data_IF_232710750829
#
_entry.id   IF_232710750829
#
_cell.length_a   1.000
_cell.length_b   1.000
_cell.length_c   1.000
_cell.angle_alpha   90.00
_cell.angle_beta   90.00
_cell.angle_gamma   90.00
#
_symmetry.space_group_name_H-M   'P 1'
#
loop_
_entity.id
_entity.type
_entity.pdbx_description
1 polymer ?
#
# COMPACT_ATOMS: atom_id res chain seq x y z
N UNK A 1 -53.20 45.68 2.52
CA UNK A 1 -52.22 44.84 3.05
C UNK A 1 -52.89 43.85 2.81
N UNK A 2 -52.06 42.73 1.84
CA UNK A 2 -52.64 41.56 1.26
C UNK A 2 -51.11 40.67 1.12
N UNK A 3 -50.58 39.72 1.88
CA UNK A 3 -49.46 38.80 2.00
C UNK A 3 -49.02 38.63 0.81
N UNK A 4 -47.48 38.22 0.70
CA UNK A 4 -47.08 37.29 0.07
C UNK A 4 -46.69 36.13 0.60
N UNK A 5 -47.30 34.99 0.43
CA UNK A 5 -46.54 33.63 0.85
C UNK A 5 -45.62 33.69 0.27
N UNK A 6 -44.16 33.53 0.60
CA UNK A 6 -43.19 32.99 0.16
C UNK A 6 -43.15 31.56 0.40
N UNK A 7 -43.34 30.54 -0.70
CA UNK A 7 -43.20 28.88 -0.86
C UNK A 7 -41.62 28.64 -0.48
N UNK A 8 -40.99 28.46 0.49
CA UNK A 8 -39.71 28.15 0.38
C UNK A 8 -39.80 26.25 0.00
N UNK A 9 -39.01 26.79 -0.99
CA UNK A 9 -38.99 24.83 -1.93
C UNK A 9 -37.71 24.89 -1.38
N UNK A 10 -37.66 23.66 0.25
CA UNK A 10 -36.76 22.68 0.85
C UNK A 10 -36.05 22.17 -0.45
N UNK A 11 -34.92 22.17 -1.54
CA UNK A 11 -35.01 20.76 -2.48
C UNK A 11 -33.42 20.16 -0.97
N UNK A 12 -34.14 19.14 -0.63
CA UNK A 12 -33.38 17.93 -0.17
C UNK A 12 -32.30 17.46 -1.32
N UNK A 13 -31.49 17.94 -1.32
CA UNK A 13 -29.94 17.21 -2.27
C UNK A 13 -29.66 16.01 -1.62
N UNK A 14 -30.51 15.07 -1.79
CA UNK A 14 -30.04 13.88 -1.47
C UNK A 14 -28.30 13.67 -1.95
N UNK A 15 -27.65 13.14 -1.22
CA UNK A 15 -26.07 13.08 -0.98
C UNK A 15 -26.49 11.96 -2.44
N UNK A 16 -25.73 12.35 -3.97
CA UNK A 16 -25.41 11.31 -4.61
C UNK A 16 -24.27 10.56 -4.54
N UNK A 17 -24.87 9.03 -4.53
CA UNK A 17 -23.58 7.77 -4.18
C UNK A 17 -22.13 8.47 -5.33
N UNK A 18 -20.95 8.45 -5.20
CA UNK A 18 -20.40 8.61 -6.00
C UNK A 18 -20.15 7.39 -6.99
N UNK A 19 -20.10 7.58 -8.14
CA UNK A 19 -20.05 6.72 -9.49
C UNK A 19 -18.94 5.90 -9.34
N UNK A 20 -17.88 6.07 -8.85
CA UNK A 20 -16.78 5.66 -9.05
C UNK A 20 -16.29 4.86 -7.63
N UNK A 21 -17.59 4.85 -6.99
CA UNK A 21 -17.31 3.80 -5.94
C UNK A 21 -18.29 2.83 -5.91
N UNK A 22 -17.65 1.67 -5.70
CA UNK A 22 -19.17 0.08 -5.92
C UNK A 22 -19.44 -0.04 -4.93
N UNK A 23 -21.17 -0.25 -5.05
CA UNK A 23 -21.41 -0.12 -3.64
C UNK A 23 -21.26 -1.54 -3.09
N UNK A 24 -20.84 -1.30 -1.28
CA UNK A 24 -20.43 -1.92 -0.76
C UNK A 24 -18.61 -2.11 -0.50
N UNK A 25 -18.06 -1.18 -1.26
CA UNK A 25 -16.59 -0.80 -1.73
C UNK A 25 -16.30 -0.48 -0.45
N UNK A 26 -17.03 0.58 0.07
CA UNK A 26 -16.59 1.21 1.86
C UNK A 26 -17.56 0.90 3.17
N UNK A 27 -18.08 -0.81 2.71
CA UNK A 27 -18.37 -1.23 3.94
C UNK A 27 -17.90 -1.48 5.57
N UNK A 28 -18.71 -0.74 6.22
CA UNK A 28 -18.02 -0.87 7.62
C UNK A 28 -17.46 -2.01 8.53
N UNK A 29 -16.43 -1.99 9.29
CA UNK A 29 -16.28 -2.81 10.23
C UNK A 29 -17.07 -3.60 10.78
N UNK A 30 -18.16 -4.43 11.60
CA UNK A 30 -19.15 -4.96 12.24
C UNK A 30 -18.61 -5.50 13.22
N UNK A 31 -19.14 -5.80 14.50
CA UNK A 31 -18.12 -6.68 15.36
C UNK A 31 -18.94 -7.57 15.16
N UNK A 32 -19.82 -8.45 14.35
CA UNK A 32 -19.95 -9.40 14.01
C UNK A 32 -19.45 -10.19 13.09
N UNK A 33 -18.50 -9.20 11.73
CA UNK A 33 -18.14 -9.67 10.84
C UNK A 33 -16.58 -9.45 10.83
N UNK A 34 -15.99 -8.92 12.00
CA UNK A 34 -14.57 -8.92 12.51
C UNK A 34 -14.67 -8.64 13.26
N UNK A 35 -14.83 -9.59 14.46
CA UNK A 35 -14.88 -10.01 16.24
C UNK A 35 -13.38 -9.02 16.55
N UNK A 36 -12.50 -10.01 15.44
CA UNK A 36 -10.90 -9.95 16.22
C UNK A 36 -10.09 -8.76 15.99
N UNK A 37 -11.10 -7.53 15.12
CA UNK A 37 -10.50 -6.68 14.64
C UNK A 37 -11.10 -5.48 16.04
N UNK A 38 -12.12 -5.80 16.45
CA UNK A 38 -13.12 -5.45 17.65
C UNK A 38 -11.76 -5.39 18.76
N UNK A 39 -11.88 -6.88 19.09
CA UNK A 39 -10.92 -7.08 20.28
C UNK A 39 -9.57 -6.42 20.29
N UNK A 40 -8.95 -6.41 19.05
CA UNK A 40 -7.38 -5.77 19.06
C UNK A 40 -7.98 -3.97 19.28
N UNK A 41 -8.60 -3.59 18.79
CA UNK A 41 -8.69 -1.94 18.25
C UNK A 41 -10.07 -1.47 19.40
N UNK A 42 -10.59 -2.00 19.77
CA UNK A 42 -11.84 -1.81 20.47
C UNK A 42 -12.51 -0.77 19.98
N UNK A 43 -14.15 -0.56 20.72
CA UNK A 43 -14.68 0.50 19.83
C UNK A 43 -14.33 1.69 19.22
N UNK A 44 -13.54 2.22 20.38
CA UNK A 44 -13.02 3.81 19.67
C UNK A 44 -11.89 3.58 18.54
N UNK A 45 -11.62 2.38 18.51
CA UNK A 45 -10.74 2.24 17.55
C UNK A 45 -10.96 1.79 16.08
N UNK A 46 -12.39 0.92 16.34
CA UNK A 46 -13.62 0.85 14.73
C UNK A 46 -13.83 1.95 14.97
N UNK A 47 -14.21 2.66 15.43
CA UNK A 47 -14.75 3.73 15.14
C UNK A 47 -14.49 4.99 14.23
N UNK A 48 -12.92 4.69 14.43
CA UNK A 48 -11.55 5.34 14.15
C UNK A 48 -11.96 4.88 11.95
N UNK A 49 -11.40 3.70 12.43
CA UNK A 49 -11.32 2.66 11.41
C UNK A 49 -12.28 3.37 10.30
N UNK A 50 -13.55 2.41 11.03
CA UNK A 50 -14.88 3.06 9.71
C UNK A 50 -15.11 4.16 9.28
N UNK A 51 -14.29 5.33 10.10
CA UNK A 51 -14.98 6.87 9.52
C UNK A 51 -13.25 6.95 8.46
N UNK A 52 -12.64 6.40 8.72
CA UNK A 52 -11.40 6.20 7.86
C UNK A 52 -11.41 5.63 6.51
N UNK A 53 -12.15 4.53 6.50
CA UNK A 53 -12.57 3.55 5.30
C UNK A 53 -13.91 4.40 4.58
N UNK A 54 -14.97 5.04 4.92
CA UNK A 54 -15.48 6.08 4.10
C UNK A 54 -14.93 7.04 3.86
N UNK A 55 -13.97 7.58 3.92
CA UNK A 55 -13.44 8.65 3.52
C UNK A 55 -12.04 8.00 2.66
N UNK A 56 -11.94 7.03 2.59
CA UNK A 56 -10.52 6.82 2.03
C UNK A 56 -11.24 6.17 0.64
N UNK A 57 -12.35 6.14 0.50
CA UNK A 57 -12.88 5.45 -0.82
C UNK A 57 -13.34 6.52 -1.56
N UNK A 58 -13.49 7.64 -0.92
CA UNK A 58 -13.78 9.05 -1.33
C UNK A 58 -12.50 9.77 -2.33
N UNK A 59 -11.34 9.93 -0.92
CA UNK A 59 -9.96 10.26 -1.73
C UNK A 59 -9.58 9.45 -2.64
N UNK A 60 -9.78 8.15 -2.89
CA UNK A 60 -9.32 6.88 -3.74
C UNK A 60 -10.00 7.20 -5.00
N UNK A 61 -11.47 7.55 -4.75
CA UNK A 61 -12.32 7.75 -6.34
C UNK A 61 -11.66 8.87 -6.85
N UNK A 62 -11.68 10.22 -6.36
CA UNK A 62 -10.94 11.40 -6.68
C UNK A 62 -9.94 11.56 -7.31
N UNK A 63 -8.84 10.47 -7.27
CA UNK A 63 -7.84 9.95 -8.02
C UNK A 63 -7.94 9.35 -9.64
N UNK A 64 -7.08 10.42 -10.48
CA UNK A 64 -7.16 9.87 -11.82
C UNK A 64 -6.99 8.44 -12.40
N UNK A 65 -5.32 8.34 -11.11
CA UNK A 65 -5.32 6.47 -11.48
C UNK A 65 -6.66 5.61 -11.42
N UNK A 66 -7.47 5.67 -10.46
CA UNK A 66 -8.41 5.09 -10.14
C UNK A 66 -9.73 4.85 -10.62
N UNK A 67 -10.07 4.06 -11.71
CA UNK A 67 -11.04 3.80 -12.41
C UNK A 67 -12.71 3.87 -11.77
N UNK A 68 -12.64 2.83 -10.57
CA UNK A 68 -13.37 2.35 -9.87
C UNK A 68 -13.35 2.17 -8.37
N UNK A 69 -13.59 1.89 -7.33
CA UNK A 69 -13.33 1.45 -6.17
C UNK A 69 -13.89 0.52 -5.94
N UNK A 70 -13.41 -0.78 -5.53
CA UNK A 70 -13.69 -1.86 -5.52
C UNK A 70 -13.64 -2.15 -4.19
N UNK A 71 -13.00 -2.22 -3.12
CA UNK A 71 -12.38 -2.43 -1.94
C UNK A 71 -11.72 -0.91 -1.24
N UNK A 72 -12.26 -1.01 0.10
CA UNK A 72 -11.59 -0.05 0.96
C UNK A 72 -11.77 -0.61 2.44
N UNK A 73 -10.22 -1.33 2.62
CA UNK A 73 -10.11 -1.85 4.59
C UNK A 73 -9.35 -1.33 5.12
N UNK A 74 -9.30 -1.92 6.44
CA UNK A 74 -7.79 -2.15 7.17
C UNK A 74 -7.03 -2.98 6.70
N UNK A 75 -6.01 -2.19 6.04
CA UNK A 75 -4.72 -2.87 6.26
C UNK A 75 -3.85 -3.84 7.55
N UNK A 76 -4.14 -4.57 7.76
CA UNK A 76 -3.27 -5.45 9.36
C UNK A 76 -2.28 -5.37 9.28
N UNK A 77 -1.85 -5.85 8.24
CA UNK A 77 0.16 -6.06 8.06
C UNK A 77 0.73 -4.31 8.02
N UNK A 78 0.07 -3.69 7.93
CA UNK A 78 0.33 -2.26 8.16
C UNK A 78 -0.06 -1.39 9.07
N UNK A 79 -0.66 -1.60 9.57
CA UNK A 79 -1.72 -1.00 11.12
C UNK A 79 -1.28 -1.48 12.25
N UNK A 80 -1.42 -0.74 13.20
CA UNK A 80 -0.79 -1.04 14.54
C UNK A 80 -1.66 -0.11 15.78
N UNK A 81 -2.56 -1.03 16.11
CA UNK A 81 -3.17 -0.12 17.30
C UNK A 81 -2.79 0.28 18.62
N UNK A 82 -3.17 1.42 19.28
CA UNK A 82 -4.20 2.06 18.92
C UNK A 82 -3.98 3.40 18.18
N UNK A 83 -3.13 3.28 17.63
CA UNK A 83 -2.38 5.02 16.78
C UNK A 83 -2.08 4.47 15.31
N UNK A 84 -1.94 3.48 14.81
CA UNK A 84 -1.47 3.71 13.21
C UNK A 84 -2.67 2.60 12.43
N UNK A 85 -3.31 3.45 12.20
CA UNK A 85 -4.79 2.65 10.62
C UNK A 85 -3.86 3.42 9.38
N UNK A 86 -3.87 1.83 8.83
CA UNK A 86 -3.38 2.42 7.27
C UNK A 86 -4.38 1.47 6.30
N UNK A 87 -5.24 1.86 5.43
CA UNK A 87 -6.48 1.49 4.84
C UNK A 87 -5.22 1.09 3.26
N UNK A 88 -5.86 -0.37 3.05
CA UNK A 88 -5.67 -0.31 1.11
C UNK A 88 -7.27 -0.09 0.76
N UNK A 89 -6.62 0.24 -0.41
CA UNK A 89 -7.94 0.63 -1.48
C UNK A 89 -7.75 -0.07 -2.75
N UNK A 90 -8.55 -0.97 -3.12
CA UNK A 90 -8.04 -1.15 -4.91
C UNK A 90 -9.68 -0.90 -5.88
N UNK A 91 -9.04 -0.79 -6.69
CA UNK A 91 -9.73 -0.46 -8.17
C UNK A 91 -9.96 -1.54 -9.02
N UNK A 92 -10.38 -1.42 -10.00
CA UNK A 92 -10.91 -2.34 -10.46
C UNK A 92 -9.84 -2.33 -11.97
N UNK A 93 -9.64 -1.66 -12.31
CA UNK A 93 -8.17 -1.43 -13.34
C UNK A 93 -6.94 -2.09 -12.48
N UNK A 94 -6.92 -2.42 -11.51
CA UNK A 94 -5.78 -3.30 -10.50
C UNK A 94 -4.98 -1.95 -9.69
N UNK A 95 -4.86 -0.56 -9.76
CA UNK A 95 -4.41 0.17 -9.30
C UNK A 95 -4.41 -0.33 -7.13
N UNK A 96 -4.06 -0.20 -6.68
CA UNK A 96 -3.52 0.01 -5.39
C UNK A 96 -3.43 0.99 -4.87
N UNK A 97 -3.67 1.02 -3.38
CA UNK A 97 -3.68 2.46 -2.61
C UNK A 97 -3.39 1.99 -1.09
N UNK A 98 -2.57 2.99 -0.61
CA UNK A 98 -2.56 2.94 0.95
C UNK A 98 -2.55 4.05 1.59
N UNK A 99 -3.26 4.72 2.55
CA UNK A 99 -3.97 5.54 3.01
C UNK A 99 -3.73 5.64 4.45
N UNK A 100 -2.81 6.53 5.19
CA UNK A 100 -3.08 6.53 6.89
C UNK A 100 -4.30 7.34 7.08
N UNK A 101 -4.86 6.99 8.18
CA UNK A 101 -6.20 7.59 8.99
C UNK A 101 -6.16 9.39 8.39
N UNK A 102 -4.79 9.84 8.72
CA UNK A 102 -4.91 11.25 8.01
C UNK A 102 -5.47 11.43 6.83
N UNK A 103 -4.44 10.90 6.35
CA UNK A 103 -4.86 10.95 4.75
C UNK A 103 -5.86 10.69 3.51
N UNK A 104 -6.56 9.72 5.10
CA UNK A 104 -8.09 9.33 4.14
C UNK A 104 -8.76 10.61 4.50
N UNK A 105 -8.97 10.85 6.12
CA UNK A 105 -9.73 12.35 6.98
C UNK A 105 -9.28 13.35 6.09
N UNK A 106 -8.02 14.04 5.46
CA UNK A 106 -8.35 15.27 4.86
C UNK A 106 -8.47 15.42 3.74
N UNK A 107 -8.73 14.26 3.45
CA UNK A 107 -8.79 13.60 1.54
C UNK A 107 -7.77 14.01 0.56
N UNK A 108 -6.49 13.86 1.21
CA UNK A 108 -4.84 14.16 0.87
C UNK A 108 -5.03 13.31 -0.69
N UNK A 109 -4.08 14.13 -1.40
CA UNK A 109 -3.78 13.69 -2.55
C UNK A 109 -3.32 12.15 -2.01
N UNK A 110 -3.06 10.82 -2.82
CA UNK A 110 -2.48 9.55 -2.58
C UNK A 110 -1.96 9.43 -3.84
N UNK A 111 -0.75 8.71 -3.92
CA UNK A 111 0.10 8.16 -5.29
C UNK A 111 -0.37 6.25 -5.27
N UNK A 112 -0.92 6.04 -6.38
CA UNK A 112 -0.93 4.42 -6.54
C UNK A 112 0.42 4.12 -6.08
N UNK A 113 0.61 2.51 -5.99
CA UNK A 113 1.29 1.76 -5.87
C UNK A 113 2.29 1.53 -6.98
N UNK A 114 1.33 1.53 -8.23
CA UNK A 114 2.12 1.56 -9.65
C UNK A 114 2.99 2.71 -9.61
N UNK A 115 2.38 4.36 -9.02
CA UNK A 115 2.90 5.62 -9.58
C UNK A 115 4.34 5.33 -8.41
N UNK A 116 4.91 4.96 -7.28
CA UNK A 116 5.59 5.36 -6.46
C UNK A 116 6.79 3.86 -7.43
N UNK A 117 6.22 3.04 -7.63
CA UNK A 117 6.67 2.21 -8.58
C UNK A 117 7.63 2.27 -10.06
N UNK A 118 6.83 2.99 -10.49
CA UNK A 118 7.17 4.01 -11.48
C UNK A 118 8.98 4.68 -11.25
N UNK A 119 9.12 5.32 -10.26
CA UNK A 119 9.60 6.03 -9.94
C UNK A 119 11.28 4.89 -9.56
N UNK A 120 10.86 3.76 -10.03
CA UNK A 120 12.46 2.76 -10.15
C UNK A 120 12.29 2.47 -11.00
N UNK A 121 13.48 2.06 -11.74
CA UNK A 121 13.96 1.53 -13.02
C UNK A 121 14.36 0.26 -12.56
N UNK A 122 13.91 -0.76 -13.36
CA UNK A 122 14.26 -2.04 -13.48
C UNK A 122 16.19 -2.20 -12.57
N UNK A 123 16.87 -1.64 -13.82
CA UNK A 123 17.61 -1.14 -13.20
C UNK A 123 18.63 -0.65 -11.75
N UNK A 124 17.95 0.33 -11.71
CA UNK A 124 17.76 0.70 -10.15
C UNK A 124 17.38 -0.14 -9.09
N UNK A 125 16.77 -1.30 -9.56
CA UNK A 125 16.12 -2.14 -8.39
C UNK A 125 16.82 -3.10 -8.24
N UNK A 126 17.52 -3.59 -9.61
CA UNK A 126 18.94 -4.32 -9.29
C UNK A 126 20.07 -4.51 -9.01
N UNK A 127 20.39 -2.70 -8.92
CA UNK A 127 21.53 -2.08 -8.30
C UNK A 127 21.22 -2.07 -6.44
N UNK A 128 20.07 -1.30 -6.00
CA UNK A 128 19.87 -1.61 -4.49
C UNK A 128 19.90 -2.69 -4.28
N UNK A 129 19.22 -3.94 -4.78
CA UNK A 129 18.81 -5.37 -4.32
C UNK A 129 20.77 -5.29 -4.52
N UNK A 130 21.59 -5.78 -5.42
CA UNK A 130 22.94 -6.05 -5.27
C UNK A 130 23.83 -5.73 -4.00
N UNK A 131 23.73 -3.70 -3.78
CA UNK A 131 24.49 -3.70 -2.65
C UNK A 131 23.67 -3.60 -1.57
N UNK A 132 22.67 -4.09 -1.38
CA UNK A 132 21.86 -4.27 -0.26
C UNK A 132 22.41 -5.76 0.39
N UNK A 133 22.26 -6.59 -0.79
CA UNK A 133 23.39 -7.64 -0.43
C UNK A 133 24.65 -8.00 0.17
N UNK A 134 25.04 -7.21 -0.28
CA UNK A 134 26.71 -7.00 -0.24
C UNK A 134 26.85 -6.37 0.83
N UNK A 135 26.27 -5.45 1.43
CA UNK A 135 26.39 -5.20 2.70
C UNK A 135 25.73 -5.98 3.87
N UNK A 136 25.56 -7.12 3.68
CA UNK A 136 24.71 -7.71 4.85
C UNK A 136 25.39 -9.27 4.36
N UNK A 137 26.90 -9.01 3.94
CA UNK A 137 27.45 -10.32 3.83
C UNK A 137 28.87 -10.44 4.64
N UNK A 138 29.06 -11.50 4.98
CA UNK A 138 30.32 -11.80 6.14
C UNK A 138 31.61 -10.95 5.54
N UNK A 139 31.70 -11.05 4.00
CA UNK A 139 32.97 -10.49 3.25
C UNK A 139 32.18 -9.82 2.45
N UNK A 140 31.94 -8.46 2.60
CA UNK A 140 31.43 -7.31 1.53
C UNK A 140 32.62 -7.61 0.02
N UNK A 141 33.78 -7.96 -0.04
CA UNK A 141 34.45 -7.27 -1.05
C UNK A 141 34.62 -8.55 -2.06
N UNK A 142 34.01 -9.90 -1.50
CA UNK A 142 34.19 -11.13 -1.75
C UNK A 142 32.61 -11.16 -3.06
N UNK A 143 32.01 -10.77 -2.39
CA UNK A 143 30.75 -10.59 -3.37
C UNK A 143 31.25 -10.32 -4.89
N UNK A 144 30.46 -11.24 -5.74
CA UNK A 144 30.62 -12.04 -6.90
C UNK A 144 28.87 -12.27 -7.60
N UNK A 145 28.15 -11.15 -7.90
CA UNK A 145 26.68 -11.16 -8.54
C UNK A 145 26.78 -11.99 -9.77
N UNK A 146 25.68 -13.25 -10.22
CA UNK A 146 25.67 -13.77 -11.37
C UNK A 146 24.34 -13.22 -11.79
N UNK A 147 25.04 -11.43 -12.47
CA UNK A 147 24.08 -10.52 -13.33
C UNK A 147 23.45 -10.97 -14.47
N UNK A 148 23.97 -12.04 -14.83
CA UNK A 148 23.32 -12.90 -16.26
C UNK A 148 21.96 -13.56 -15.42
N UNK A 149 21.88 -14.15 -14.17
CA UNK A 149 21.09 -15.34 -13.96
C UNK A 149 20.04 -14.15 -13.07
N UNK A 150 20.23 -12.88 -13.00
CA UNK A 150 19.62 -11.70 -12.06
C UNK A 150 18.24 -11.86 -12.94
N UNK A 151 16.93 -11.51 -12.28
CA UNK A 151 15.69 -11.48 -12.44
C UNK A 151 14.61 -10.29 -11.22
N UNK A 152 14.21 -9.51 -12.08
CA UNK A 152 13.44 -8.96 -11.41
C UNK A 152 11.90 -8.06 -12.22
N UNK A 153 11.23 -8.31 -11.39
CA UNK A 153 9.93 -8.94 -11.62
C UNK A 153 9.11 -7.45 -10.77
N UNK A 154 8.23 -6.73 -11.19
CA UNK A 154 7.31 -5.70 -10.44
C UNK A 154 6.01 -6.41 -10.25
N UNK A 155 5.75 -5.51 -9.24
CA UNK A 155 4.58 -6.21 -8.29
C UNK A 155 3.79 -4.80 -8.46
N UNK A 156 2.59 -4.04 -9.02
CA UNK A 156 1.91 -2.88 -9.22
C UNK A 156 0.85 -2.60 -8.07
N UNK A 157 0.90 -4.02 -7.65
CA UNK A 157 0.12 -3.79 -6.69
C UNK A 157 0.70 -3.23 -4.99
N UNK A 158 1.87 -4.27 -5.00
CA UNK A 158 2.44 -3.74 -3.92
C UNK A 158 3.75 -2.69 -3.61
N UNK A 159 3.67 -1.92 -5.20
CA UNK A 159 4.79 -1.29 -5.43
C UNK A 159 6.02 -1.19 -5.42
N UNK A 160 6.41 -2.48 -5.56
CA UNK A 160 8.01 -3.18 -5.14
C UNK A 160 8.65 -4.26 -6.78
N UNK A 161 9.22 -3.86 -6.96
CA UNK A 161 10.68 -4.89 -7.81
C UNK A 161 10.92 -6.33 -6.78
N UNK A 162 10.27 -7.35 -7.35
CA UNK A 162 11.22 -8.35 -6.62
C UNK A 162 12.52 -8.82 -7.39
N UNK A 163 13.24 -8.78 -6.73
CA UNK A 163 15.02 -9.06 -7.17
C UNK A 163 15.27 -10.15 -7.01
N UNK A 164 15.75 -11.03 -7.62
CA UNK A 164 16.33 -12.80 -7.31
C UNK A 164 17.41 -12.37 -8.17
N UNK A 165 18.51 -12.92 -6.94
CA UNK A 165 19.99 -12.99 -7.13
C UNK A 165 20.83 -14.07 -6.58
N UNK A 166 21.35 -14.82 -7.75
CA UNK A 166 22.32 -15.72 -7.68
C UNK A 166 23.86 -14.88 -7.05
N UNK A 167 24.49 -15.46 -6.27
CA UNK A 167 25.75 -14.64 -6.19
C UNK A 167 26.75 -15.86 -5.29
N UNK A 168 28.53 -15.95 -5.84
CA UNK A 168 29.22 -16.35 -4.63
C UNK A 168 30.08 -15.33 -3.76
N UNK A 169 30.11 -15.82 -2.31
CA UNK A 169 30.64 -14.58 -1.48
C UNK A 169 32.13 -15.59 -0.51
N UNK A 170 32.76 -15.41 0.00
CA UNK A 170 33.48 -15.81 1.36
C UNK A 170 33.02 -15.34 2.44
N UNK A 171 33.03 -16.79 3.55
CA UNK A 171 32.39 -16.86 5.16
C UNK A 171 33.89 -16.00 5.63
N UNK A 172 33.69 -15.90 7.23
CA UNK A 172 34.59 -16.02 7.67
C UNK A 172 35.90 -16.56 7.52
N UNK A 173 35.76 -17.63 7.02
CA UNK A 173 37.23 -18.70 6.92
C UNK A 173 37.77 -18.43 5.51
N UNK A 174 37.09 -17.78 4.86
CA UNK A 174 37.57 -17.37 3.46
C UNK A 174 37.42 -18.37 2.57
N UNK A 175 36.25 -19.57 3.06
CA UNK A 175 35.63 -20.13 1.62
C UNK A 175 34.72 -19.71 1.04
N UNK A 176 34.87 -19.41 -0.29
CA UNK A 176 33.71 -19.22 -1.19
C UNK A 176 32.54 -20.23 -1.65
N UNK A 177 31.40 -19.69 -0.99
CA UNK A 177 30.09 -20.12 -1.24
C UNK A 177 29.20 -19.62 -1.79
N UNK A 178 28.55 -20.47 -2.75
CA UNK A 178 26.94 -19.63 -3.64
C UNK A 178 25.90 -18.96 -2.85
N UNK A 179 25.54 -18.64 -2.99
CA UNK A 179 24.43 -17.87 -2.21
C UNK A 179 23.28 -17.29 -2.95
N UNK A 180 22.20 -17.60 -2.40
CA UNK A 180 20.46 -16.98 -3.18
C UNK A 180 20.49 -15.84 -2.47
N UNK A 181 19.57 -14.61 -2.89
CA UNK A 181 18.68 -13.81 -2.55
C UNK A 181 17.93 -13.45 -2.99
N UNK A 182 17.02 -12.94 -2.40
CA UNK A 182 15.54 -12.19 -2.80
C UNK A 182 15.64 -11.13 -2.10
N UNK A 183 15.26 -9.71 -2.75
CA UNK A 183 15.09 -8.33 -2.57
C UNK A 183 13.54 -7.92 -2.86
N UNK A 184 12.91 -7.68 -1.92
CA UNK A 184 11.85 -6.61 -2.14
C UNK A 184 12.21 -5.19 -2.19
N UNK A 185 12.44 -4.38 -3.23
CA UNK A 185 12.80 -2.60 -3.50
C UNK A 185 11.53 -2.01 -4.01
N UNK A 186 11.21 -1.57 -3.19
CA UNK A 186 9.81 0.05 -3.21
C UNK A 186 10.57 1.27 -3.44
N UNK A 187 9.74 2.17 -3.44
CA UNK A 187 9.93 3.66 -3.68
C UNK A 187 10.19 4.54 -2.25
N UNK A 188 9.68 3.93 -1.18
CA UNK A 188 9.60 4.07 -0.28
C UNK A 188 10.99 2.86 1.00
N UNK A 189 11.88 3.76 1.19
CA UNK A 189 12.92 2.94 2.20
C UNK A 189 13.75 2.22 1.91
N UNK A 190 14.31 1.20 2.39
CA UNK A 190 15.65 0.59 2.37
C UNK A 190 15.49 -0.68 1.50
N UNK A 191 15.91 -1.32 0.50
CA UNK A 191 15.27 -2.81 0.61
C UNK A 191 15.48 -4.07 1.44
N UNK A 192 14.17 -4.66 1.37
CA UNK A 192 14.56 -5.85 2.52
C UNK A 192 14.59 -7.17 1.78
N UNK A 193 15.84 -7.52 2.08
CA UNK A 193 16.53 -8.75 1.51
C UNK A 193 16.64 -10.16 2.45
N UNK A 194 16.19 -10.66 1.86
CA UNK A 194 16.84 -12.25 2.32
C UNK A 194 17.88 -13.28 2.00
N UNK A 195 18.73 -13.56 2.24
CA UNK A 195 19.98 -14.63 1.84
C UNK A 195 19.55 -16.12 2.37
N UNK A 196 19.94 -16.88 1.57
CA UNK A 196 19.40 -18.26 1.76
C UNK A 196 20.46 -18.85 1.09
#
# INVERSE_FOLDING_TARGET
MQAILLSCIFICAAATANPKITPGADLPVTRSGYPKTFERWGEAGVARINKAIKNGAQTVAANSKCDKVEIVALSDGRSSPPNNIVLFADCRNGERFYLTEAQANQRAATASQSQKLAGISKGDAIVKCRDAIRANLAVPSSFNPATLSTQAISNKTTGTWLVTMKFKSKNRMGQELPGNAECSVSGDGPPQVTIN
#
